data_IF_749856749215
#
_entry.id   IF_749856749215
#
_cell.length_a   1.000
_cell.length_b   1.000
_cell.length_c   1.000
_cell.angle_alpha   90.00
_cell.angle_beta   90.00
_cell.angle_gamma   90.00
#
_symmetry.space_group_name_H-M   'P 1'
#
loop_
_entity.id
_entity.type
_entity.pdbx_description
1 polymer ?
#
# COMPACT_ATOMS: atom_id res chain seq x y z
N UNK A 1 6.72 -1.32 19.61
CA UNK A 1 5.15 -0.32 19.16
C UNK A 1 5.01 -0.22 17.87
N UNK A 2 4.94 -1.27 17.21
CA UNK A 2 4.60 -1.15 15.49
C UNK A 2 3.69 -0.23 14.73
N UNK A 3 2.42 -0.10 15.55
CA UNK A 3 1.30 0.91 15.27
C UNK A 3 1.40 2.16 15.65
N UNK A 4 2.49 2.33 16.19
CA UNK A 4 2.80 3.73 16.37
C UNK A 4 1.45 4.20 17.85
N UNK A 5 0.75 3.50 18.54
CA UNK A 5 -0.81 4.04 18.99
C UNK A 5 -0.62 3.40 20.76
N UNK A 6 0.83 2.72 21.14
CA UNK A 6 1.24 2.35 22.39
C UNK A 6 0.52 0.76 22.79
N UNK A 7 -0.09 0.43 21.51
CA UNK A 7 -0.50 -1.55 21.82
C UNK A 7 -0.50 -1.68 20.04
N UNK A 8 -0.81 -2.92 20.07
CA UNK A 8 -1.00 -3.88 19.25
C UNK A 8 -1.08 -5.41 18.96
N UNK A 9 -2.29 -5.68 18.35
CA UNK A 9 -2.59 -7.27 18.75
C UNK A 9 -1.47 -8.21 17.80
N UNK A 10 -1.30 -9.46 18.68
CA UNK A 10 -0.05 -10.73 18.36
C UNK A 10 -1.08 -11.51 17.14
N UNK A 11 -1.07 -10.98 16.35
CA UNK A 11 -2.30 -11.60 15.06
C UNK A 11 -1.61 -13.46 14.89
N UNK A 12 -0.34 -13.48 15.04
CA UNK A 12 0.37 -15.06 14.91
C UNK A 12 -0.22 -15.83 16.37
N UNK A 13 -0.96 -14.99 17.27
CA UNK A 13 -1.50 -15.70 18.73
C UNK A 13 -3.08 -16.39 17.37
N UNK A 14 -2.85 -17.98 18.03
CA UNK A 14 -4.32 -18.87 17.83
C UNK A 14 -5.47 -18.04 18.04
N UNK A 15 -5.84 -17.67 18.89
CA UNK A 15 -7.18 -16.82 19.57
C UNK A 15 -7.26 -15.34 18.85
N UNK A 16 -5.76 -14.69 19.09
CA UNK A 16 -5.99 -13.42 17.87
C UNK A 16 -6.53 -13.41 16.47
N UNK A 17 -5.35 -14.50 15.85
CA UNK A 17 -6.18 -15.15 14.56
C UNK A 17 -7.45 -15.70 14.32
N UNK A 18 -7.95 -16.29 15.22
CA UNK A 18 -9.28 -17.11 15.13
C UNK A 18 -10.23 -15.32 14.97
N UNK A 19 -9.90 -14.87 15.96
CA UNK A 19 -11.12 -13.43 16.27
C UNK A 19 -11.02 -12.45 14.92
N UNK A 20 -9.58 -11.94 14.22
CA UNK A 20 -9.54 -11.54 12.94
C UNK A 20 -10.35 -12.34 11.98
N UNK A 21 -10.43 -13.51 11.51
CA UNK A 21 -10.63 -14.12 10.77
C UNK A 21 -12.86 -14.53 10.78
N UNK A 22 -13.68 -14.53 12.02
CA UNK A 22 -13.92 -14.54 12.74
C UNK A 22 -15.20 -12.90 12.46
N UNK A 23 -14.49 -12.19 13.04
CA UNK A 23 -14.45 -10.51 12.94
C UNK A 23 -15.19 -10.30 10.96
N UNK A 24 -14.04 -10.74 9.94
CA UNK A 24 -14.26 -10.01 8.93
C UNK A 24 -15.39 -10.62 7.89
N UNK A 25 -15.63 -12.12 8.40
CA UNK A 25 -16.38 -13.13 7.83
C UNK A 25 -17.84 -12.19 8.43
N UNK A 26 -18.10 -12.21 9.87
CA UNK A 26 -19.28 -11.41 10.60
C UNK A 26 -19.53 -10.52 9.61
N UNK A 27 -18.81 -9.64 9.45
CA UNK A 27 -18.73 -8.35 8.20
C UNK A 27 -19.52 -8.40 7.18
N UNK A 28 -18.85 -9.48 6.10
CA UNK A 28 -18.69 -10.15 5.03
C UNK A 28 -20.40 -10.20 5.18
N UNK A 29 -20.73 -11.68 6.13
CA UNK A 29 -21.96 -12.50 5.85
C UNK A 29 -23.25 -11.11 6.28
N UNK A 30 -23.13 -10.56 7.68
CA UNK A 30 -24.07 -9.48 8.49
C UNK A 30 -24.33 -8.40 7.21
N UNK A 31 -23.62 -7.60 7.19
CA UNK A 31 -23.23 -6.59 6.23
C UNK A 31 -23.07 -6.46 4.99
N UNK A 32 -22.67 -7.64 4.14
CA UNK A 32 -22.91 -7.52 2.79
C UNK A 32 -21.18 -6.67 2.16
N UNK A 33 -20.20 -6.74 3.42
CA UNK A 33 -19.59 -5.96 2.90
C UNK A 33 -18.52 -6.51 1.60
N UNK A 34 -18.21 -5.93 0.53
CA UNK A 34 -17.59 -5.97 -0.68
C UNK A 34 -16.43 -6.29 -0.82
N UNK A 35 -15.43 -6.29 0.43
CA UNK A 35 -14.18 -5.92 1.18
C UNK A 35 -13.49 -5.65 2.00
N UNK A 36 -12.29 -5.73 2.49
CA UNK A 36 -11.63 -5.31 3.55
C UNK A 36 -10.43 -4.07 3.66
N UNK A 37 -10.08 -3.32 4.25
CA UNK A 37 -8.76 -2.58 4.33
C UNK A 37 -7.86 -3.17 5.23
N UNK A 38 -7.22 -3.10 5.33
CA UNK A 38 -6.25 -3.64 6.61
C UNK A 38 -5.38 -2.07 7.10
N UNK A 39 -5.61 -1.30 7.95
CA UNK A 39 -4.98 -0.58 8.20
C UNK A 39 -3.30 -1.07 9.06
N UNK A 40 -2.15 -0.13 8.44
CA UNK A 40 -0.91 -1.08 9.36
C UNK A 40 -0.89 -2.40 9.09
N UNK A 41 -1.49 -2.58 7.31
CA UNK A 41 -0.95 -4.48 7.66
C UNK A 41 -0.13 -4.96 7.22
N UNK A 42 1.36 -3.81 7.78
CA UNK A 42 2.28 -4.95 7.71
C UNK A 42 2.79 -5.50 9.61
N UNK A 43 1.70 -4.78 10.76
CA UNK A 43 2.20 -5.51 11.63
C UNK A 43 1.64 -6.70 11.75
N UNK A 44 0.88 -6.97 10.94
CA UNK A 44 0.31 -8.67 10.65
C UNK A 44 0.95 -9.64 10.07
N UNK A 45 1.22 -10.78 10.64
CA UNK A 45 1.85 -11.98 10.05
C UNK A 45 0.80 -12.36 8.56
N UNK A 46 1.86 -12.85 7.95
CA UNK A 46 1.42 -13.00 6.74
C UNK A 46 0.37 -14.57 6.94
N UNK A 47 1.18 -15.44 7.64
CA UNK A 47 -0.28 -16.61 7.87
C UNK A 47 -1.59 -16.06 8.40
N UNK A 48 -1.76 -15.05 9.00
CA UNK A 48 -3.15 -14.74 9.89
C UNK A 48 -3.91 -13.94 8.35
N UNK A 49 -2.75 -13.02 7.92
CA UNK A 49 -3.60 -12.55 6.15
C UNK A 49 -3.84 -13.21 5.37
N UNK A 50 -3.17 -14.63 5.50
CA UNK A 50 -3.81 -15.56 4.48
C UNK A 50 -4.56 -16.52 4.54
N UNK A 51 -5.08 -16.37 6.04
CA UNK A 51 -5.54 -17.53 6.46
C UNK A 51 -7.35 -16.67 6.40
N UNK A 52 -7.15 -15.45 6.33
CA UNK A 52 -8.09 -14.18 6.04
C UNK A 52 -8.94 -14.55 4.87
N UNK A 53 -7.77 -14.11 4.14
CA UNK A 53 -7.91 -13.86 2.84
C UNK A 53 -9.03 -15.38 1.98
N UNK A 54 -8.08 -16.62 2.43
CA UNK A 54 -8.72 -18.09 2.03
C UNK A 54 -10.33 -18.42 2.68
N UNK A 55 -10.81 -17.71 3.75
CA UNK A 55 -11.55 -17.56 4.77
C UNK A 55 -12.85 -16.68 3.78
N UNK A 56 -12.29 -15.49 3.56
CA UNK A 56 -12.88 -14.52 2.76
C UNK A 56 -13.60 -15.24 1.36
N UNK A 57 -12.37 -15.59 0.58
CA UNK A 57 -12.65 -16.15 -0.79
C UNK A 57 -13.71 -17.47 -1.23
N UNK A 58 -13.19 -17.79 0.43
CA UNK A 58 -14.55 -19.21 0.20
C UNK A 58 -15.94 -19.16 0.34
N UNK A 59 -16.27 -17.77 0.88
CA UNK A 59 -17.60 -17.26 0.96
C UNK A 59 -17.84 -16.03 -0.14
N UNK A 60 -16.91 -15.88 -0.58
CA UNK A 60 -17.14 -15.10 -2.38
C UNK A 60 -15.97 -14.53 -3.12
N UNK A 61 -15.86 -15.59 -3.60
CA UNK A 61 -14.06 -15.20 -4.79
C UNK A 61 -13.83 -13.53 -5.29
N UNK A 62 -15.29 -12.50 -5.30
CA UNK A 62 -15.14 -11.40 -5.31
C UNK A 62 -14.59 -10.98 -4.19
N UNK A 63 -14.60 -10.97 -3.31
CA UNK A 63 -14.42 -10.07 -1.58
C UNK A 63 -13.07 -9.52 -2.29
N UNK A 64 -12.69 -8.32 -1.85
CA UNK A 64 -10.88 -7.94 -2.11
C UNK A 64 -10.67 -7.55 -0.65
N UNK A 65 -9.46 -7.61 -0.70
CA UNK A 65 -8.70 -7.53 0.66
C UNK A 65 -7.61 -7.05 0.29
N UNK A 66 -7.25 -6.07 0.72
CA UNK A 66 -6.28 -4.93 0.44
C UNK A 66 -5.88 -3.87 1.74
N UNK A 67 -4.75 -3.24 1.65
CA UNK A 67 -4.08 -2.94 3.24
C UNK A 67 -2.10 -1.94 3.04
N UNK A 68 -2.52 -1.05 3.82
CA UNK A 68 -0.85 -0.49 3.89
C UNK A 68 0.32 -1.89 4.39
N UNK A 69 1.16 -1.73 3.51
CA UNK A 69 2.30 -3.01 3.39
C UNK A 69 3.18 -2.19 4.24
N UNK A 70 3.38 -1.24 5.49
CA UNK A 70 4.16 -1.14 6.26
C UNK A 70 3.78 -0.96 7.69
N UNK A 71 4.30 -0.74 8.33
CA UNK A 71 4.52 -0.35 10.39
C UNK A 71 4.78 1.06 10.60
N UNK A 72 3.78 1.63 11.65
CA UNK A 72 4.55 2.96 11.82
C UNK A 72 5.88 2.66 13.24
N UNK A 73 6.24 1.87 12.89
CA UNK A 73 7.35 1.36 14.48
C UNK A 73 8.02 -0.16 14.23
N UNK A 74 8.84 -0.32 15.10
CA UNK A 74 8.99 -1.67 15.37
C UNK A 74 8.26 -2.49 16.03
N UNK A 75 8.62 -3.83 15.59
CA UNK A 75 7.42 -4.81 15.73
C UNK A 75 8.17 -6.18 16.58
N UNK A 76 8.06 -7.13 17.41
CA UNK A 76 8.77 -8.40 17.13
C UNK A 76 8.67 -9.49 16.65
N UNK A 77 7.87 -9.44 15.22
CA UNK A 77 8.00 -10.29 14.26
C UNK A 77 8.89 -9.94 13.19
N UNK A 78 9.90 -10.42 12.39
CA UNK A 78 11.22 -10.47 11.76
C UNK A 78 10.05 -10.01 10.17
N UNK A 79 10.92 -9.64 9.52
CA UNK A 79 10.35 -8.93 8.23
C UNK A 79 9.92 -9.66 7.48
N UNK A 80 10.58 -10.65 7.10
CA UNK A 80 10.00 -11.97 6.41
C UNK A 80 8.77 -12.55 6.46
N UNK A 81 8.09 -12.58 8.34
CA UNK A 81 7.14 -12.75 8.34
C UNK A 81 5.73 -12.22 8.28
N UNK A 82 5.61 -10.86 8.41
CA UNK A 82 5.03 -10.09 8.00
C UNK A 82 4.64 -9.29 7.02
N UNK A 83 3.31 -8.96 6.82
CA UNK A 83 2.67 -8.73 5.90
C UNK A 83 3.28 -7.11 4.82
N UNK A 84 4.60 -6.95 4.68
CA UNK A 84 4.97 -5.71 4.53
C UNK A 84 4.74 -6.01 2.90
N UNK A 85 4.71 -4.62 2.01
CA UNK A 85 4.69 -4.51 0.95
C UNK A 85 5.68 -5.56 -0.36
N UNK A 86 6.80 -5.59 0.24
CA UNK A 86 7.95 -6.45 0.01
C UNK A 86 7.37 -7.88 0.07
N UNK A 87 6.81 -7.88 0.88
CA UNK A 87 6.28 -10.03 0.64
C UNK A 87 5.14 -9.52 0.18
N UNK A 88 4.23 -8.99 -0.40
CA UNK A 88 2.71 -9.26 -1.00
C UNK A 88 3.15 -10.05 -1.99
N UNK A 89 4.42 -10.33 -2.97
CA UNK A 89 4.29 -12.08 -3.84
C UNK A 89 4.23 -13.12 -2.60
N UNK A 90 3.90 -13.55 -1.49
CA UNK A 90 3.57 -14.13 -0.92
C UNK A 90 2.88 -14.33 -0.18
N UNK A 91 1.82 -13.19 -0.39
CA UNK A 91 0.65 -13.54 -0.19
C UNK A 91 -1.30 -13.49 -0.92
N UNK A 92 -1.70 -14.03 -1.18
CA UNK A 92 -2.39 -14.77 -1.90
C UNK A 92 -3.71 -13.98 -1.94
N UNK A 93 -4.21 -13.03 -2.55
CA UNK A 93 -5.61 -12.95 -3.01
C UNK A 93 -5.87 -11.65 -2.35
N UNK A 94 -4.23 -11.14 -1.72
CA UNK A 94 -4.50 -9.61 -1.06
C UNK A 94 -3.42 -8.55 -2.28
N UNK A 95 -3.48 -7.57 -1.95
CA UNK A 95 -3.31 -6.29 -2.52
C UNK A 95 -2.66 -5.23 -1.38
N UNK A 96 -1.50 -4.52 -2.12
CA UNK A 96 -1.17 -3.51 -1.04
C UNK A 96 -0.83 -2.17 -1.53
N UNK A 97 -0.83 -1.14 -1.03
CA UNK A 97 -0.88 0.49 -1.69
C UNK A 97 0.20 0.23 -2.00
N UNK A 98 0.44 1.44 -3.16
CA UNK A 98 2.07 1.23 -3.96
C UNK A 98 1.99 2.95 -3.58
N UNK A 99 2.95 3.20 -2.66
CA UNK A 99 3.66 4.17 -2.33
C UNK A 99 4.77 4.99 -3.51
N UNK A 100 5.03 3.37 -4.34
CA UNK A 100 6.07 3.73 -5.42
C UNK A 100 5.29 4.94 -6.07
N UNK A 101 3.94 4.87 -6.60
CA UNK A 101 2.85 5.50 -7.60
C UNK A 101 2.75 7.02 -6.65
N UNK A 102 2.40 6.73 -5.36
CA UNK A 102 1.81 7.73 -4.21
C UNK A 102 3.30 8.96 -4.62
N UNK A 103 4.53 8.36 -3.77
CA UNK A 103 5.45 9.43 -3.73
C UNK A 103 6.42 9.57 -5.41
N UNK A 104 5.88 8.95 -6.52
CA UNK A 104 6.62 9.00 -7.46
C UNK A 104 6.21 10.08 -8.17
N UNK A 105 4.19 10.10 -8.20
CA UNK A 105 3.62 10.85 -8.71
C UNK A 105 3.91 12.37 -8.01
N UNK A 106 3.94 12.93 -6.68
CA UNK A 106 3.36 13.69 -5.90
C UNK A 106 4.67 14.39 -5.20
N UNK A 107 6.01 13.17 -4.65
CA UNK A 107 6.91 13.51 -4.47
C UNK A 107 6.59 12.94 -2.45
N UNK A 108 7.21 13.00 -2.15
CA UNK A 108 7.53 12.10 -1.00
C UNK A 108 7.06 12.86 0.21
N UNK A 109 5.92 11.73 0.92
CA UNK A 109 5.10 12.45 1.81
C UNK A 109 5.61 12.63 2.94
N UNK A 110 6.84 12.34 3.45
CA UNK A 110 7.51 12.80 4.23
C UNK A 110 8.71 14.07 4.17
N UNK A 111 8.23 14.75 3.47
CA UNK A 111 9.29 15.73 2.85
C UNK A 111 7.78 16.82 2.48
N UNK A 112 7.51 17.77 2.59
CA UNK A 112 6.47 18.39 2.57
C UNK A 112 6.78 19.17 0.96
N UNK A 113 7.85 19.50 0.85
CA UNK A 113 8.18 20.31 -0.07
C UNK A 113 9.24 19.93 -1.28
N UNK A 114 9.16 18.23 -1.30
CA UNK A 114 9.32 17.67 -2.26
C UNK A 114 8.47 17.70 -3.41
N UNK A 115 9.17 17.61 -4.41
CA UNK A 115 8.24 17.76 -5.96
C UNK A 115 8.43 16.14 -6.57
N UNK A 116 7.18 16.03 -7.00
CA UNK A 116 7.19 14.45 -7.73
C UNK A 116 7.02 14.47 -9.37
N UNK A 117 6.88 13.13 -10.42
CA UNK A 117 6.89 13.28 -11.89
C UNK A 117 6.14 14.94 -12.59
N UNK A 118 5.03 15.08 -11.71
CA UNK A 118 3.86 15.68 -11.83
C UNK A 118 4.42 17.14 -11.70
N UNK A 119 5.37 17.38 -11.23
CA UNK A 119 5.65 18.68 -10.40
C UNK A 119 6.47 19.20 -10.88
N UNK A 120 7.55 18.09 -11.93
CA UNK A 120 8.74 18.03 -12.45
C UNK A 120 10.20 17.84 -11.82
N UNK A 121 9.99 16.67 -11.04
CA UNK A 121 10.90 16.11 -10.69
C UNK A 121 11.91 15.32 -11.68
N UNK A 122 13.01 15.12 -11.61
CA UNK A 122 13.69 14.30 -12.57
C UNK A 122 13.61 12.76 -11.63
N UNK A 123 13.97 11.62 -13.09
CA UNK A 123 14.49 10.46 -12.50
C UNK A 123 13.24 9.78 -11.78
N UNK A 124 12.52 10.24 -12.49
CA UNK A 124 11.53 9.24 -11.56
C UNK A 124 10.75 8.62 -12.76
N UNK A 125 10.59 8.52 -14.17
CA UNK A 125 9.91 7.72 -14.99
C UNK A 125 10.12 6.48 -14.65
N UNK A 126 10.73 5.61 -14.66
CA UNK A 126 11.41 4.16 -14.21
C UNK A 126 10.81 3.71 -13.02
N UNK A 127 10.42 4.61 -12.06
CA UNK A 127 9.34 4.38 -10.78
C UNK A 127 7.75 4.66 -11.03
N UNK A 128 7.36 5.65 -11.69
CA UNK A 128 6.03 5.54 -12.56
C UNK A 128 5.70 4.69 -13.40
N UNK A 129 6.71 4.23 -14.09
CA UNK A 129 6.93 3.13 -15.17
C UNK A 129 6.26 1.97 -14.10
N UNK A 130 6.93 1.49 -13.01
CA UNK A 130 7.22 0.42 -12.15
C UNK A 130 5.66 0.31 -11.69
N UNK A 131 5.34 1.32 -10.90
CA UNK A 131 3.54 1.82 -10.81
C UNK A 131 2.11 1.72 -11.73
N UNK A 132 2.63 1.70 -12.74
CA UNK A 132 1.90 1.81 -13.83
C UNK A 132 1.77 0.16 -14.07
N UNK A 133 2.92 -0.41 -14.11
CA UNK A 133 2.50 -1.72 -14.06
C UNK A 133 2.13 -2.68 -13.11
N UNK A 134 1.70 -2.33 -12.31
CA UNK A 134 1.44 -2.72 -11.14
C UNK A 134 2.61 -3.41 -10.44
N UNK A 135 3.52 -3.34 -10.07
CA UNK A 135 4.82 -3.39 -9.59
C UNK A 135 5.33 -4.48 -9.54
N UNK A 136 5.30 -5.15 -10.92
CA UNK A 136 5.72 -6.80 -11.39
C UNK A 136 7.02 -6.28 -12.01
N UNK A 137 7.01 -7.56 -12.41
CA UNK A 137 8.28 -7.47 -13.38
C UNK A 137 7.92 -7.03 -14.86
N UNK A 138 8.87 -6.30 -15.76
CA UNK A 138 8.28 -6.09 -17.31
C UNK A 138 9.91 -5.46 -17.40
N UNK A 139 9.90 -6.17 -18.76
CA UNK A 139 11.33 -5.70 -19.71
C UNK A 139 11.30 -4.55 -20.48
N UNK A 140 10.30 -3.32 -20.15
CA UNK A 140 10.78 -1.65 -20.30
C UNK A 140 10.70 -1.39 -19.54
N UNK A 141 10.90 -2.02 -18.01
CA UNK A 141 11.17 -0.83 -16.81
C UNK A 141 12.64 -1.42 -16.59
N UNK A 142 13.73 -0.69 -16.24
CA UNK A 142 14.83 -0.29 -15.46
C UNK A 142 14.59 -0.56 -14.36
N UNK A 143 14.33 -1.34 -13.94
CA UNK A 143 14.18 -1.44 -11.91
C UNK A 143 15.65 -0.93 -10.97
N UNK A 144 16.60 -0.96 -11.42
CA UNK A 144 17.72 -0.45 -10.88
C UNK A 144 17.52 1.04 -10.81
N UNK A 145 16.72 1.63 -11.63
CA UNK A 145 16.28 3.26 -11.59
C UNK A 145 14.94 3.44 -11.04
N UNK A 146 14.78 2.79 -10.26
CA UNK A 146 13.50 2.51 -9.62
C UNK A 146 13.59 3.39 -8.09
N UNK A 147 13.12 4.06 -7.33
CA UNK A 147 13.53 4.77 -6.33
C UNK A 147 12.71 4.50 -4.83
N UNK A 148 11.95 4.06 -4.78
CA UNK A 148 11.14 3.81 -4.07
C UNK A 148 10.94 2.44 -3.41
N UNK A 149 11.34 1.29 -3.90
CA UNK A 149 11.65 -0.09 -4.13
C UNK A 149 12.78 -0.87 -4.00
N UNK A 150 13.03 -1.71 -3.56
CA UNK A 150 14.87 -2.11 -3.31
C UNK A 150 14.01 -3.79 -4.07
N UNK A 151 12.66 -4.52 -4.15
CA UNK A 151 12.61 -5.55 -5.04
C UNK A 151 11.28 -5.10 -5.41
N UNK A 152 11.24 -6.04 -6.42
CA UNK A 152 9.67 -5.94 -6.97
C UNK A 152 9.24 -7.08 -5.90
N UNK A 153 7.48 -6.58 -6.01
CA UNK A 153 6.87 -7.36 -4.75
C UNK A 153 5.73 -7.54 -5.08
N UNK A 154 5.35 -7.36 -5.80
CA UNK A 154 3.66 -7.96 -6.78
C UNK A 154 3.88 -9.31 -7.64
N UNK A 155 3.55 -10.46 -7.62
CA UNK A 155 3.40 -11.08 -9.22
C UNK A 155 2.05 -10.90 -10.11
N UNK A 156 1.20 -10.25 -9.74
CA UNK A 156 -0.05 -9.67 -9.97
C UNK A 156 0.09 -8.68 -10.29
N UNK A 157 -0.56 -7.91 -11.40
CA UNK A 157 -0.80 -6.38 -11.57
C UNK A 157 -1.84 -5.69 -10.38
N UNK A 158 -2.72 -6.58 -10.21
CA UNK A 158 -3.98 -6.42 -9.44
C UNK A 158 -3.43 -6.21 -8.17
N UNK A 159 -2.58 -7.06 -6.96
CA UNK A 159 -2.04 -6.92 -6.22
C UNK A 159 -1.35 -5.28 -5.42
N UNK A 160 -0.96 -4.39 -6.54
CA UNK A 160 -0.83 -3.20 -6.49
C UNK A 160 -1.60 -1.99 -6.26
N UNK A 161 -2.12 -1.42 -5.36
CA UNK A 161 -3.55 -0.71 -5.57
C UNK A 161 -2.52 0.78 -5.62
N UNK A 162 -2.55 1.40 -6.81
CA UNK A 162 -2.25 2.47 -7.26
C UNK A 162 -3.36 3.61 -6.76
N UNK A 163 -2.85 4.51 -6.26
CA UNK A 163 -3.27 5.68 -5.83
C UNK A 163 -2.47 7.36 -5.75
N UNK A 164 -2.81 8.53 -5.57
CA UNK A 164 -2.26 9.55 -5.45
C UNK A 164 -2.56 10.39 -4.28
N UNK A 165 -3.58 10.46 -3.92
CA UNK A 165 -4.41 10.93 -2.53
C UNK A 165 -5.52 9.65 -2.29
N UNK A 166 -5.38 10.19 -0.81
CA UNK A 166 -5.94 9.22 0.40
C UNK A 166 -6.74 9.92 1.36
N UNK A 167 -7.11 9.65 2.41
CA UNK A 167 -7.37 10.41 3.80
C UNK A 167 -6.14 10.29 4.73
N UNK A 168 -4.93 10.25 4.17
CA UNK A 168 -3.76 10.47 5.23
C UNK A 168 -2.78 10.85 4.19
N UNK A 169 -2.10 12.18 4.42
CA UNK A 169 -1.31 13.03 4.42
C UNK A 169 -1.87 13.81 3.08
N UNK A 170 -0.99 14.82 2.28
CA UNK A 170 -1.48 15.97 1.61
C UNK A 170 -2.39 15.02 0.60
N UNK A 171 -3.57 15.88 -0.23
CA UNK A 171 -3.96 15.47 -1.17
C UNK A 171 -2.44 15.94 -2.27
N UNK A 172 -3.30 15.47 -3.41
CA UNK A 172 -1.87 15.77 -4.69
C UNK A 172 -2.43 17.45 -5.07
N UNK A 173 -3.56 17.95 -4.83
CA UNK A 173 -3.77 19.39 -4.90
C UNK A 173 -2.67 20.54 -3.71
N UNK A 174 -2.63 19.78 -2.65
CA UNK A 174 -2.33 20.51 -1.51
C UNK A 174 -0.85 20.29 -1.58
N UNK A 175 -0.14 19.26 -2.05
CA UNK A 175 0.85 18.78 -2.10
C UNK A 175 1.68 19.69 -3.12
N UNK A 176 0.81 20.10 -4.50
CA UNK A 176 1.07 21.08 -5.43
C UNK A 176 1.47 22.47 -4.87
N UNK A 177 0.00 22.66 -4.26
CA UNK A 177 0.59 24.50 -3.88
C UNK A 177 1.62 24.23 -3.01
N UNK A 178 1.97 23.68 -2.46
CA UNK A 178 3.14 23.29 -1.12
C UNK A 178 4.77 23.33 -1.60
N UNK A 179 4.80 22.44 -2.83
CA UNK A 179 6.09 21.93 -3.83
C UNK A 179 5.74 22.99 -4.52
N UNK A 180 4.93 23.45 -5.21
CA UNK A 180 4.99 24.30 -5.88
C UNK A 180 4.03 25.98 -6.10
N UNK A 181 4.53 26.85 -4.71
CA UNK A 181 4.09 27.74 -4.58
C UNK A 181 4.10 29.18 -5.11
N UNK A 182 4.91 29.08 -6.27
CA UNK A 182 5.08 29.75 -7.58
C UNK A 182 4.32 29.60 -8.78
N UNK A 183 3.71 28.81 -8.99
CA UNK A 183 2.82 28.24 -10.10
C UNK A 183 1.88 28.79 -10.23
N UNK A 184 1.13 29.06 -11.22
CA UNK A 184 -0.11 29.45 -11.59
C UNK A 184 -1.11 28.48 -11.29
N UNK A 185 -2.47 29.20 -11.15
CA UNK A 185 -3.82 28.15 -11.03
C UNK A 185 -3.62 27.22 -12.44
N UNK A 186 -3.50 28.10 -13.57
CA UNK A 186 -3.30 27.21 -14.85
C UNK A 186 -2.13 25.75 -15.05
N UNK A 187 -1.00 25.73 -14.43
CA UNK A 187 -0.12 24.96 -13.86
C UNK A 187 -0.50 23.92 -13.35
N UNK A 188 -0.98 24.67 -11.87
CA UNK A 188 -1.57 23.22 -11.15
C UNK A 188 -2.26 22.64 -11.73
N UNK A 189 -3.46 23.25 -12.36
CA UNK A 189 -4.50 22.26 -13.10
C UNK A 189 -3.80 20.78 -13.52
N UNK A 190 -2.57 21.62 -14.66
CA UNK A 190 -2.52 20.84 -15.43
C UNK A 190 -1.30 19.69 -15.14
N UNK A 191 -0.83 20.33 -13.49
CA UNK A 191 -0.28 18.46 -13.18
C UNK A 191 -1.01 17.72 -12.64
N UNK A 192 -2.42 18.23 -12.03
CA UNK A 192 -3.10 17.62 -11.68
C UNK A 192 -4.37 16.53 -12.24
#
# INVERSE_FOLDING_TARGET
>A
NASGCGNETASERPMMRKYMIESVLYWAKEYHLDGFRFDLMGIHDMETMNQISAALKKLDPRLFIYGEGWTAGSTPLSDDMIALKKNTWLMQGISAFSDDVRDGLKGSVFEEKSTGFVSGALDLEETVKFGIIGSIHHPQVDFPAVNYSDTIWANEPWQAVSYVSCHDNHTLFDKLNISRPDATEEELIKMH
#
